data_IF_139723670986
#
_entry.id   IF_139723670986
#
_cell.length_a   1.000
_cell.length_b   1.000
_cell.length_c   1.000
_cell.angle_alpha   90.00
_cell.angle_beta   90.00
_cell.angle_gamma   90.00
#
_symmetry.space_group_name_H-M   'P 1'
#
loop_
_entity.id
_entity.type
_entity.pdbx_description
1 polymer ?
#
# COMPACT_ATOMS: atom_id res chain seq x y z
N UNK A 1 -17.70 22.75 -3.88
CA UNK A 1 -17.62 24.01 -4.55
C UNK A 1 -16.50 24.40 -5.33
N UNK A 2 -16.80 24.57 -6.56
CA UNK A 2 -15.50 24.71 -7.56
C UNK A 2 -14.95 26.51 -7.04
N UNK A 3 -13.94 26.79 -6.89
CA UNK A 3 -12.86 27.71 -6.44
C UNK A 3 -12.36 28.56 -7.91
N UNK A 4 -12.66 29.91 -7.69
CA UNK A 4 -12.21 30.95 -9.25
C UNK A 4 -10.69 30.74 -9.12
N UNK A 5 -10.11 30.74 -10.14
CA UNK A 5 -8.09 30.90 -10.04
C UNK A 5 -7.68 32.10 -8.92
N UNK A 6 -8.46 33.31 -8.80
CA UNK A 6 -8.31 33.87 -7.79
C UNK A 6 -8.30 33.37 -6.30
N UNK A 7 -9.28 32.68 -6.16
CA UNK A 7 -9.76 32.02 -4.84
C UNK A 7 -8.53 30.90 -4.53
N UNK A 8 -8.53 30.21 -5.61
CA UNK A 8 -6.82 29.19 -5.58
C UNK A 8 -5.93 30.27 -5.06
N UNK A 9 -5.60 31.16 -4.98
CA UNK A 9 -4.31 31.70 -5.45
C UNK A 9 -4.01 32.45 -4.34
N UNK A 10 -4.97 33.05 -3.72
CA UNK A 10 -5.42 33.02 -2.04
C UNK A 10 -6.32 33.08 -1.17
N UNK A 11 -6.33 32.04 -1.05
CA UNK A 11 -7.15 30.99 -0.02
C UNK A 11 -6.11 30.83 1.40
N UNK A 12 -6.60 32.00 2.12
CA UNK A 12 -5.78 32.02 3.62
C UNK A 12 -6.80 30.99 4.68
N UNK A 13 -8.24 30.49 4.63
CA UNK A 13 -8.91 29.94 5.14
C UNK A 13 -8.61 29.03 5.14
N UNK A 14 -8.56 28.06 6.44
CA UNK A 14 -7.49 26.71 7.56
C UNK A 14 -9.00 25.55 7.07
N UNK A 15 -10.14 26.01 6.92
CA UNK A 15 -11.26 24.85 6.40
C UNK A 15 -11.46 24.63 5.14
N UNK A 16 -11.10 25.42 4.19
CA UNK A 16 -11.03 25.30 2.64
C UNK A 16 -9.73 24.78 2.32
N UNK A 17 -9.21 24.37 2.50
CA UNK A 17 -7.63 24.03 1.81
C UNK A 17 -7.61 22.65 1.46
N UNK A 18 -8.74 22.09 1.99
CA UNK A 18 -8.86 20.84 0.74
C UNK A 18 -9.64 20.95 -0.57
N UNK A 19 -10.45 21.52 -0.36
CA UNK A 19 -11.24 22.01 -1.30
C UNK A 19 -10.88 23.01 -2.55
N UNK A 20 -9.74 23.95 -2.18
CA UNK A 20 -8.55 24.63 -2.84
C UNK A 20 -7.95 23.19 -3.24
N UNK A 21 -7.22 22.30 -2.77
CA UNK A 21 -6.38 21.19 -3.49
C UNK A 21 -7.21 20.64 -4.48
N UNK A 22 -8.18 20.12 -4.57
CA UNK A 22 -9.01 19.73 -5.39
C UNK A 22 -9.53 20.77 -6.77
N UNK A 23 -10.06 21.62 -6.39
CA UNK A 23 -10.15 22.38 -7.26
C UNK A 23 -8.40 23.21 -8.27
N UNK A 24 -7.41 23.50 -7.48
CA UNK A 24 -6.29 23.21 -8.36
C UNK A 24 -6.21 21.94 -9.35
N UNK A 25 -6.35 21.07 -9.24
CA UNK A 25 -6.26 19.49 -9.68
C UNK A 25 -7.00 20.09 -10.90
N UNK A 26 -8.40 19.84 -10.58
CA UNK A 26 -9.31 19.75 -11.66
C UNK A 26 -8.96 20.92 -12.67
N UNK A 27 -8.60 22.46 -12.08
CA UNK A 27 -8.20 23.16 -13.18
C UNK A 27 -6.72 23.15 -14.16
N UNK A 28 -5.99 22.19 -13.45
CA UNK A 28 -4.54 21.95 -13.87
C UNK A 28 -5.20 21.00 -15.06
N UNK A 29 -5.88 20.34 -14.98
CA UNK A 29 -6.20 19.12 -15.97
C UNK A 29 -7.48 19.78 -16.79
N UNK A 30 -8.28 20.65 -16.49
CA UNK A 30 -8.88 21.13 -17.45
C UNK A 30 -8.61 22.20 -18.73
N UNK A 31 -9.34 22.07 -20.05
CA UNK A 31 -9.05 22.92 -21.10
C UNK A 31 -7.94 24.40 -20.61
N UNK A 32 -7.29 24.46 -21.65
CA UNK A 32 -6.16 25.71 -20.70
C UNK A 32 -5.33 25.31 -19.35
N UNK A 33 -5.25 24.24 -19.19
CA UNK A 33 -4.37 24.18 -17.83
C UNK A 33 -2.76 23.76 -18.31
N UNK A 34 -2.20 22.44 -17.11
CA UNK A 34 -1.39 22.41 -17.31
C UNK A 34 -1.09 21.12 -18.54
N UNK A 35 -0.58 20.80 -19.53
CA UNK A 35 -0.42 20.19 -20.71
C UNK A 35 0.01 18.56 -19.93
N UNK A 36 1.15 18.76 -19.03
CA UNK A 36 1.34 17.65 -18.45
C UNK A 36 0.27 16.98 -17.66
N UNK A 37 -0.31 18.14 -16.72
CA UNK A 37 -1.18 17.56 -15.95
C UNK A 37 -2.07 16.50 -16.28
N UNK A 38 -2.56 17.19 -18.23
CA UNK A 38 -3.64 16.73 -18.49
C UNK A 38 -3.21 15.27 -19.52
N UNK A 39 -2.22 15.17 -18.99
CA UNK A 39 -1.71 14.06 -20.23
C UNK A 39 -1.86 12.72 -19.00
N UNK A 40 -1.44 13.25 -18.34
CA UNK A 40 -1.55 11.91 -17.18
C UNK A 40 -2.47 10.34 -16.75
N UNK A 41 -2.24 9.61 -16.69
CA UNK A 41 -3.06 8.41 -16.64
C UNK A 41 -2.30 7.94 -15.09
N UNK A 42 -3.47 6.75 -14.58
CA UNK A 42 -3.60 6.07 -12.98
C UNK A 42 -2.20 5.50 -13.37
N UNK A 43 -1.71 4.72 -14.59
CA UNK A 43 -0.41 4.01 -14.97
C UNK A 43 0.67 4.91 -15.08
N UNK A 44 0.99 6.42 -15.46
CA UNK A 44 1.81 6.80 -15.63
C UNK A 44 2.39 7.30 -14.40
N UNK A 45 1.12 7.59 -13.71
CA UNK A 45 1.64 7.93 -12.12
C UNK A 45 2.53 7.10 -11.09
N UNK A 46 2.23 5.67 -11.45
CA UNK A 46 2.66 4.67 -10.37
C UNK A 46 3.95 4.99 -9.67
N UNK A 47 4.84 5.52 -10.48
CA UNK A 47 6.57 5.87 -9.99
C UNK A 47 6.06 7.09 -9.13
N UNK A 48 5.69 7.92 -9.79
CA UNK A 48 5.45 9.14 -8.81
C UNK A 48 4.96 8.49 -7.17
N UNK A 49 3.64 8.29 -7.18
CA UNK A 49 3.57 7.14 -6.06
C UNK A 49 3.95 6.53 -5.05
N UNK A 50 4.90 5.89 -6.14
CA UNK A 50 5.82 5.27 -4.83
C UNK A 50 6.84 5.73 -4.49
N UNK A 51 7.47 6.58 -5.25
CA UNK A 51 8.51 7.81 -4.78
C UNK A 51 8.14 8.48 -3.60
N UNK A 52 7.15 9.26 -4.05
CA UNK A 52 6.44 9.61 -2.66
C UNK A 52 6.52 9.03 -1.17
N UNK A 53 5.86 7.54 -1.86
CA UNK A 53 5.69 6.88 -0.25
C UNK A 53 7.13 6.33 -0.13
N UNK A 54 8.25 6.28 -0.79
CA UNK A 54 9.59 5.54 -0.03
C UNK A 54 10.16 7.30 0.51
N UNK A 55 9.49 8.24 -0.04
CA UNK A 55 10.53 10.00 0.42
C UNK A 55 9.72 10.11 1.77
N UNK A 56 8.38 10.00 1.82
CA UNK A 56 7.48 9.95 3.51
C UNK A 56 8.25 8.75 4.50
N UNK A 57 8.54 7.61 3.94
CA UNK A 57 9.03 6.83 4.75
C UNK A 57 10.59 6.85 5.43
N UNK A 58 11.63 7.93 4.22
CA UNK A 58 12.40 7.99 4.82
C UNK A 58 12.61 9.35 5.48
N UNK A 59 11.98 10.26 5.49
CA UNK A 59 11.44 11.44 6.54
C UNK A 59 11.62 10.97 7.86
N UNK A 60 10.30 9.98 7.91
CA UNK A 60 9.74 9.26 9.31
C UNK A 60 10.74 9.01 10.24
N UNK A 61 11.80 8.03 9.13
CA UNK A 61 13.34 7.45 9.86
C UNK A 61 13.82 8.28 10.26
N UNK A 62 14.47 9.37 9.71
CA UNK A 62 15.61 10.39 9.90
C UNK A 62 14.61 11.27 10.96
N UNK A 63 13.52 10.88 11.53
CA UNK A 63 12.95 12.41 12.56
C UNK A 63 12.61 13.45 11.74
N UNK A 64 12.52 13.89 10.15
CA UNK A 64 12.66 15.23 10.20
C UNK A 64 10.88 15.40 9.76
N UNK A 65 10.73 16.31 10.73
CA UNK A 65 8.93 16.30 11.03
C UNK A 65 8.72 17.72 10.03
N UNK A 66 9.63 18.74 9.35
CA UNK A 66 9.69 19.51 8.24
C UNK A 66 9.08 19.36 7.27
N UNK A 67 10.09 18.58 6.57
CA UNK A 67 9.99 17.43 5.99
C UNK A 67 9.12 16.78 5.54
N UNK A 68 8.64 15.81 6.89
CA UNK A 68 7.34 14.57 6.63
C UNK A 68 6.06 15.41 6.27
N UNK A 69 6.02 16.86 6.33
CA UNK A 69 4.38 17.29 6.19
C UNK A 69 4.44 17.59 4.74
N UNK A 70 5.77 18.25 4.36
CA UNK A 70 5.95 18.33 2.56
C UNK A 70 5.44 16.47 1.63
N UNK A 71 6.15 15.86 2.35
CA UNK A 71 6.22 14.57 1.44
C UNK A 71 4.60 14.06 2.19
N UNK A 72 4.10 14.15 3.26
CA UNK A 72 2.72 14.13 2.89
C UNK A 72 1.35 14.57 2.07
N UNK A 73 1.91 15.98 1.77
CA UNK A 73 1.37 16.36 0.77
C UNK A 73 1.11 15.96 -0.07
N UNK A 74 2.64 15.77 -0.63
CA UNK A 74 2.56 15.15 -1.68
C UNK A 74 2.02 13.77 -2.10
N UNK A 75 1.99 12.96 -0.93
CA UNK A 75 1.44 11.57 -0.99
C UNK A 75 -0.05 11.81 -1.09
N UNK A 76 -0.63 13.07 -0.51
CA UNK A 76 -2.06 13.75 -0.70
C UNK A 76 -2.36 14.20 -2.14
N UNK A 77 -1.60 14.85 -3.06
CA UNK A 77 -1.84 15.24 -4.05
C UNK A 77 -1.97 14.21 -5.01
N UNK A 78 -1.04 12.58 -4.54
CA UNK A 78 -1.11 11.48 -5.41
C UNK A 78 -2.96 11.14 -5.36
N UNK A 79 -3.46 11.27 -4.15
CA UNK A 79 -4.58 10.70 -3.91
C UNK A 79 -5.69 11.69 -4.64
N UNK A 80 -5.61 12.56 -4.52
CA UNK A 80 -6.58 14.16 -5.31
C UNK A 80 -6.51 13.50 -6.88
N UNK A 81 -5.38 13.34 -7.69
CA UNK A 81 -4.89 13.33 -8.77
C UNK A 81 -5.32 11.71 -9.07
N UNK A 82 -5.31 10.74 -8.83
CA UNK A 82 -5.81 9.62 -9.03
C UNK A 82 -8.12 9.73 -8.76
N UNK A 83 -8.21 10.71 -7.84
CA UNK A 83 -9.26 10.81 -7.67
C UNK A 83 -10.20 11.67 -8.85
N UNK A 84 -9.34 12.52 -9.50
CA UNK A 84 -9.74 13.58 -10.52
C UNK A 84 -9.96 12.55 -11.86
N UNK A 85 -8.86 11.69 -11.89
CA UNK A 85 -8.68 10.92 -12.74
C UNK A 85 -9.93 9.77 -13.01
N UNK A 86 -10.09 9.54 -12.09
CA UNK A 86 -11.42 8.37 -11.79
C UNK A 86 -13.20 9.16 -11.80
N UNK A 87 -13.25 10.58 -11.70
CA UNK A 87 -14.42 11.50 -11.42
C UNK A 87 -14.00 11.84 -13.17
N UNK A 88 -13.22 12.34 -13.97
CA UNK A 88 -13.18 12.56 -15.24
C UNK A 88 -13.53 11.29 -16.10
N UNK A 89 -13.06 9.89 -15.50
CA UNK A 89 -13.86 8.60 -16.41
C UNK A 89 -14.93 8.35 -15.84
N UNK A 90 -15.61 9.18 -15.27
CA UNK A 90 -17.68 8.95 -14.43
C UNK A 90 -17.38 8.02 -13.62
N UNK A 91 -16.12 7.55 -12.61
CA UNK A 91 -16.21 5.68 -12.04
C UNK A 91 -16.71 6.31 -10.65
N UNK A 92 -15.97 7.13 -10.08
CA UNK A 92 -16.52 7.56 -8.60
C UNK A 92 -15.16 8.97 -8.24
N UNK A 93 -15.17 9.69 -7.52
CA UNK A 93 -14.65 10.97 -7.18
C UNK A 93 -13.91 11.15 -5.88
N UNK A 94 -13.39 11.97 -5.16
CA UNK A 94 -12.38 12.43 -4.10
C UNK A 94 -13.32 11.68 -2.77
N UNK A 95 -14.80 12.12 -2.75
CA UNK A 95 -15.84 12.18 -2.03
C UNK A 95 -16.24 10.58 -1.45
N UNK A 96 -16.17 10.44 -2.53
CA UNK A 96 -16.24 8.57 -2.26
C UNK A 96 -15.27 8.03 -1.75
N UNK A 97 -13.92 8.08 -2.08
CA UNK A 97 -12.87 7.91 -1.54
C UNK A 97 -12.80 7.99 -0.01
N UNK A 98 -12.99 8.98 0.03
CA UNK A 98 -12.94 10.07 2.04
C UNK A 98 -14.08 9.24 2.22
N UNK A 99 -15.35 9.04 1.93
CA UNK A 99 -16.66 8.48 2.53
C UNK A 99 -15.85 7.15 2.87
N UNK A 100 -15.73 6.15 1.80
CA UNK A 100 -15.31 4.73 1.69
C UNK A 100 -14.64 4.44 2.82
N UNK A 101 -13.30 4.98 3.45
CA UNK A 101 -12.30 5.06 4.10
C UNK A 101 -12.92 5.18 5.44
N UNK A 102 -13.74 6.41 5.46
CA UNK A 102 -14.37 6.99 7.30
C UNK A 102 -15.72 5.93 7.61
N UNK A 103 -16.34 5.55 6.41
CA UNK A 103 -16.76 4.27 7.34
C UNK A 103 -16.40 2.82 7.19
N UNK A 104 -15.36 2.31 6.58
CA UNK A 104 -14.29 1.27 7.00
C UNK A 104 -13.85 1.77 8.70
N UNK A 105 -13.52 3.04 8.98
CA UNK A 105 -12.52 2.98 10.17
C UNK A 105 -13.97 3.21 11.06
N UNK A 106 -15.17 3.47 10.69
CA UNK A 106 -15.85 3.75 11.98
C UNK A 106 -16.66 2.35 12.43
N UNK A 107 -16.93 1.37 11.21
CA UNK A 107 -17.13 -0.34 11.30
C UNK A 107 -16.25 -1.26 11.93
N UNK A 108 -14.92 -0.69 11.43
CA UNK A 108 -13.91 -1.58 12.29
C UNK A 108 -13.48 -1.20 13.54
N UNK A 109 -13.91 0.20 14.60
CA UNK A 109 -13.72 0.47 15.64
C UNK A 109 -14.89 0.49 16.01
N UNK A 110 -15.68 -0.80 16.48
CA UNK A 110 -16.79 -0.61 17.53
C UNK A 110 -16.76 -0.54 19.09
N UNK A 111 -15.52 -0.53 19.13
CA UNK A 111 -15.17 -0.62 20.77
C UNK A 111 -15.14 1.34 20.85
N UNK A 112 -15.07 1.64 19.62
CA UNK A 112 -15.20 3.48 19.83
C UNK A 112 -16.20 3.39 19.54
N UNK A 113 -16.93 3.55 18.36
CA UNK A 113 -18.18 3.91 17.80
C UNK A 113 -19.22 3.03 18.14
N UNK A 114 -19.64 2.15 19.03
CA UNK A 114 -20.37 1.09 18.72
C UNK A 114 -20.17 0.40 20.64
N UNK A 115 -20.73 -0.83 20.81
CA UNK A 115 -20.73 -1.13 21.78
C UNK A 115 -19.96 -2.74 22.61
N UNK A 116 -19.05 -2.60 21.94
CA UNK A 116 -17.86 -3.52 21.83
C UNK A 116 -17.23 -3.14 22.93
N UNK A 117 -16.92 -3.71 24.28
CA UNK A 117 -15.43 -3.71 24.88
C UNK A 117 -14.63 -4.40 24.60
N UNK A 118 -13.49 -4.10 24.12
CA UNK A 118 -12.17 -4.75 24.02
C UNK A 118 -11.59 -3.33 24.62
N UNK A 119 -10.35 -3.77 25.33
CA UNK A 119 -9.21 -3.03 26.54
C UNK A 119 -7.77 -3.23 25.89
N UNK A 120 -7.37 -4.33 25.07
CA UNK A 120 -6.10 -4.40 24.90
C UNK A 120 -5.87 -3.96 23.42
N UNK A 121 -4.85 -4.07 22.83
CA UNK A 121 -4.01 -4.36 21.34
C UNK A 121 -4.49 -5.48 21.03
N UNK A 122 -4.42 -6.82 21.52
CA UNK A 122 -4.65 -7.85 20.67
C UNK A 122 -6.44 -7.93 20.84
N UNK A 123 -6.87 -8.06 21.55
CA UNK A 123 -8.74 -8.40 21.26
C UNK A 123 -8.99 -6.95 20.13
N UNK A 124 -8.42 -5.83 20.18
CA UNK A 124 -8.31 -5.04 18.77
C UNK A 124 -7.96 -5.67 17.22
N UNK A 125 -7.34 -6.10 17.60
CA UNK A 125 -6.83 -6.84 16.14
C UNK A 125 -7.82 -7.99 15.67
N UNK A 126 -7.38 -8.50 17.07
CA UNK A 126 -8.52 -9.87 16.60
C UNK A 126 -9.90 -9.39 16.29
N UNK A 127 -10.96 -8.72 16.62
CA UNK A 127 -11.88 -7.97 16.09
C UNK A 127 -11.82 -7.61 14.72
N UNK A 128 -10.98 -7.02 14.37
CA UNK A 128 -10.63 -6.33 13.02
C UNK A 128 -10.39 -7.35 12.24
N UNK A 129 -9.21 -8.46 12.31
CA UNK A 129 -9.32 -9.64 11.66
C UNK A 129 -10.90 -10.43 11.04
N UNK A 130 -11.78 -10.27 12.26
CA UNK A 130 -13.02 -11.10 12.58
C UNK A 130 -14.10 -10.24 11.56
N UNK A 131 -13.94 -8.81 11.74
CA UNK A 131 -14.78 -8.07 11.04
C UNK A 131 -14.61 -8.00 9.30
N UNK A 132 -13.23 -7.74 9.04
CA UNK A 132 -12.25 -8.09 7.58
C UNK A 132 -12.71 -9.58 6.85
N UNK A 133 -13.10 -10.49 7.70
CA UNK A 133 -13.89 -11.83 7.66
C UNK A 133 -14.90 -11.98 6.89
N UNK A 134 -16.15 -11.06 8.24
CA UNK A 134 -17.01 -10.69 7.70
C UNK A 134 -17.59 -9.89 6.70
N UNK A 135 -16.60 -9.00 6.16
CA UNK A 135 -16.94 -7.85 5.20
C UNK A 135 -16.76 -8.56 3.86
N UNK A 136 -15.93 -9.57 3.43
CA UNK A 136 -15.16 -10.24 2.60
C UNK A 136 -16.54 -11.78 1.93
N UNK A 137 -17.89 -11.45 2.87
CA UNK A 137 -19.05 -12.39 2.18
C UNK A 137 -19.07 -14.16 2.26
N UNK A 138 -18.07 -14.36 2.55
CA UNK A 138 -17.87 -16.25 3.36
C UNK A 138 -17.40 -16.57 1.91
N UNK A 139 -17.02 -15.79 0.65
CA UNK A 139 -16.44 -16.31 -0.08
C UNK A 139 -15.17 -17.08 0.17
N UNK A 140 -15.01 -18.41 0.14
CA UNK A 140 -14.00 -19.32 0.38
C UNK A 140 -12.55 -19.01 -0.24
N UNK A 141 -11.96 -17.43 -0.25
CA UNK A 141 -10.60 -17.22 -0.53
C UNK A 141 -9.74 -18.16 0.31
N UNK A 142 -8.49 -18.66 -0.05
CA UNK A 142 -7.73 -19.53 1.17
C UNK A 142 -6.92 -18.51 1.54
N UNK A 143 -6.85 -18.59 2.83
CA UNK A 143 -6.03 -17.76 4.06
C UNK A 143 -5.49 -16.53 3.79
N UNK A 144 -4.33 -17.08 2.72
CA UNK A 144 -3.12 -16.29 2.22
C UNK A 144 -3.83 -15.29 1.44
N UNK A 145 -4.79 -15.68 0.28
CA UNK A 145 -5.33 -15.01 -0.88
C UNK A 145 -5.29 -13.04 -0.71
N UNK A 146 -5.21 -12.93 0.40
CA UNK A 146 -5.86 -11.12 0.68
C UNK A 146 -4.49 -10.60 1.15
N UNK A 147 -3.44 -11.17 1.17
CA UNK A 147 -2.03 -10.30 0.75
C UNK A 147 -1.79 -10.17 -0.83
N UNK A 148 -1.86 -8.40 -1.04
CA UNK A 148 -1.74 -8.06 -2.31
C UNK A 148 -1.08 -8.71 -3.06
N UNK A 149 -1.10 -8.66 -4.17
CA UNK A 149 0.03 -8.98 -5.06
C UNK A 149 1.02 -8.34 -5.59
N UNK A 150 0.32 -7.08 -5.57
CA UNK A 150 1.20 -5.82 -5.98
C UNK A 150 2.05 -5.28 -5.26
N UNK A 151 2.33 -6.08 -4.08
CA UNK A 151 3.59 -5.39 -2.76
C UNK A 151 4.43 -5.66 -3.29
N UNK A 152 5.76 -5.31 -2.90
CA UNK A 152 7.58 -6.03 -3.29
C UNK A 152 7.77 -6.91 -2.82
N UNK A 153 8.53 -8.20 -3.66
CA UNK A 153 8.18 -9.43 -3.21
C UNK A 153 8.89 -9.76 -1.76
N UNK A 154 9.49 -8.99 -1.06
CA UNK A 154 10.10 -8.78 0.29
C UNK A 154 9.20 -8.43 1.24
N UNK A 155 8.34 -7.58 0.87
CA UNK A 155 6.90 -7.31 1.78
C UNK A 155 5.67 -8.26 1.52
N UNK A 156 5.90 -8.91 0.55
CA UNK A 156 4.68 -9.47 0.46
C UNK A 156 4.94 -11.05 1.01
N UNK A 157 6.35 -11.28 1.76
CA UNK A 157 7.21 -12.41 1.62
C UNK A 157 6.45 -12.07 3.39
N UNK A 158 7.05 -11.25 3.99
CA UNK A 158 7.26 -11.04 5.61
C UNK A 158 5.66 -10.87 5.68
N UNK A 159 4.91 -10.06 4.78
CA UNK A 159 3.30 -10.52 5.23
C UNK A 159 2.59 -11.62 4.99
N UNK A 160 3.40 -12.38 4.08
CA UNK A 160 2.60 -13.96 4.07
C UNK A 160 3.18 -15.00 5.19
N UNK A 161 4.52 -14.60 5.57
CA UNK A 161 4.90 -15.76 6.87
C UNK A 161 3.96 -15.18 8.10
N UNK A 162 3.99 -13.71 8.58
CA UNK A 162 3.22 -13.29 9.43
C UNK A 162 1.88 -13.83 9.24
N UNK A 163 1.30 -14.52 8.70
CA UNK A 163 -0.51 -14.24 8.74
C UNK A 163 -0.27 -15.59 8.87
N UNK A 164 0.98 -16.36 8.37
CA UNK A 164 1.12 -18.17 8.65
C UNK A 164 1.02 -18.24 9.75
N UNK A 165 1.83 -17.50 10.34
CA UNK A 165 2.41 -17.39 12.23
C UNK A 165 1.40 -17.31 13.20
N UNK A 166 -0.12 -16.71 12.56
CA UNK A 166 -0.95 -16.34 13.25
C UNK A 166 -1.67 -18.03 13.19
N UNK A 167 -1.68 -18.70 12.13
CA UNK A 167 -2.07 -20.14 12.24
C UNK A 167 -1.45 -21.52 12.61
N UNK A 168 -0.19 -20.84 13.75
CA UNK A 168 0.83 -21.94 14.04
C UNK A 168 1.45 -22.49 12.72
N UNK A 169 1.34 -22.20 11.96
CA UNK A 169 2.69 -22.28 10.73
C UNK A 169 4.02 -21.33 10.59
N UNK A 170 4.85 -21.57 12.20
CA UNK A 170 5.77 -20.63 12.48
C UNK A 170 6.66 -22.05 12.76
N UNK A 171 8.37 -21.53 12.91
CA UNK A 171 9.03 -22.27 13.21
C UNK A 171 9.37 -22.22 14.88
N UNK A 172 9.56 -23.38 15.36
CA UNK A 172 9.48 -23.74 17.30
C UNK A 172 10.57 -22.59 17.51
N UNK A 173 11.86 -22.48 16.78
CA UNK A 173 13.31 -21.52 17.65
C UNK A 173 13.70 -21.60 16.04
N UNK A 174 14.41 -20.30 16.21
CA UNK A 174 15.63 -19.46 15.33
C UNK A 174 16.71 -20.98 14.65
N UNK A 175 17.04 -22.14 15.12
CA UNK A 175 17.83 -22.78 14.88
C UNK A 175 16.83 -23.85 13.97
N UNK A 176 15.68 -23.92 13.54
CA UNK A 176 15.00 -24.19 12.69
C UNK A 176 14.79 -23.59 11.13
N UNK A 177 14.97 -22.27 11.12
CA UNK A 177 14.89 -21.15 10.51
C UNK A 177 16.76 -21.04 9.49
N UNK A 178 17.73 -20.91 10.86
CA UNK A 178 18.58 -20.97 10.09
C UNK A 178 19.33 -22.80 9.80
N UNK A 179 18.82 -23.51 10.24
CA UNK A 179 19.03 -24.80 9.02
C UNK A 179 18.09 -24.84 7.60
N UNK A 180 17.40 -24.23 7.44
CA UNK A 180 16.92 -23.95 6.48
C UNK A 180 17.23 -23.02 5.98
N UNK A 181 17.90 -21.77 5.92
CA UNK A 181 19.16 -20.99 5.00
C UNK A 181 20.02 -21.54 4.87
N UNK A 182 21.05 -22.94 5.35
CA UNK A 182 22.11 -23.52 4.58
C UNK A 182 21.38 -24.73 4.27
N UNK A 183 20.35 -25.29 4.43
CA UNK A 183 19.85 -26.01 3.39
C UNK A 183 19.67 -25.03 1.88
N UNK A 184 18.82 -23.97 1.71
CA UNK A 184 18.55 -23.44 0.56
C UNK A 184 19.59 -22.72 -0.04
N UNK A 185 20.90 -22.62 0.44
CA UNK A 185 21.87 -22.00 0.37
C UNK A 185 22.81 -23.00 -0.36
N UNK A 186 22.45 -24.68 0.11
CA UNK A 186 23.56 -25.89 -0.69
C UNK A 186 22.73 -25.78 -2.14
N UNK A 187 21.16 -26.16 -2.38
CA UNK A 187 20.47 -26.29 -3.16
C UNK A 187 21.19 -25.09 -4.60
N UNK A 188 21.05 -23.87 -3.86
CA UNK A 188 21.71 -23.00 -4.99
C UNK A 188 22.90 -22.86 -5.32
N UNK A 189 23.78 -23.10 -4.58
CA UNK A 189 25.71 -23.42 -5.07
C UNK A 189 25.05 -25.01 -5.74
N UNK A 190 24.26 -26.40 -5.48
CA UNK A 190 24.10 -27.50 -6.55
C UNK A 190 24.08 -26.53 -8.32
N UNK A 191 22.76 -25.75 -8.42
CA UNK A 191 22.04 -25.71 -8.98
C UNK A 191 23.23 -24.32 -10.25
N UNK A 192 23.99 -23.76 -9.01
CA UNK A 192 24.99 -22.72 -9.42
C UNK A 192 26.44 -23.60 -10.54
N UNK A 193 26.86 -24.21 -9.78
CA UNK A 193 27.53 -25.33 -10.41
C UNK A 193 27.27 -26.30 -11.62
N UNK A 194 25.54 -26.62 -11.63
CA UNK A 194 25.49 -27.27 -13.18
C UNK A 194 25.60 -26.29 -14.10
N UNK A 195 25.05 -24.58 -13.67
CA UNK A 195 25.21 -23.52 -14.65
C UNK A 195 26.50 -23.13 -15.05
N UNK A 196 27.40 -23.05 -14.26
CA UNK A 196 28.86 -22.96 -14.65
C UNK A 196 29.45 -23.85 -15.20
N UNK A 197 28.91 -25.42 -15.45
CA UNK A 197 29.19 -26.90 -16.09
C UNK A 197 28.97 -26.86 -17.23
N UNK A 198 27.90 -25.79 -17.35
CA UNK A 198 27.51 -25.54 -19.30
C UNK A 198 26.02 -25.85 -19.33
N UNK A 199 25.38 -26.51 -17.97
CA UNK A 199 23.97 -26.43 -18.33
C UNK A 199 23.28 -25.45 -18.27
N UNK A 200 23.00 -24.98 -19.15
CA UNK A 200 21.81 -23.68 -19.77
C UNK A 200 20.24 -24.29 -19.40
N UNK A 201 20.60 -25.04 -18.94
CA UNK A 201 18.80 -25.67 -18.35
C UNK A 201 18.38 -25.46 -17.10
N UNK A 202 19.29 -25.45 -16.28
CA UNK A 202 19.11 -25.63 -15.09
C UNK A 202 18.88 -23.98 -14.67
N UNK A 203 18.75 -22.89 -15.68
CA UNK A 203 18.52 -21.24 -15.10
C UNK A 203 17.40 -21.28 -14.21
N UNK A 204 16.08 -21.74 -14.66
CA UNK A 204 15.10 -21.91 -14.08
C UNK A 204 15.38 -22.02 -12.49
N UNK A 205 15.44 -23.23 -12.37
CA UNK A 205 15.88 -24.01 -10.79
C UNK A 205 16.66 -23.14 -10.00
N UNK A 206 18.01 -22.76 -10.75
CA UNK A 206 18.62 -21.57 -9.67
C UNK A 206 17.87 -20.05 -9.61
N UNK A 207 17.11 -19.87 -10.44
CA UNK A 207 16.34 -18.84 -10.08
C UNK A 207 15.38 -19.24 -9.36
N UNK A 208 14.69 -20.15 -8.93
CA UNK A 208 13.95 -20.57 -8.18
C UNK A 208 14.47 -20.56 -6.35
N UNK A 209 15.83 -21.55 -6.56
CA UNK A 209 15.84 -21.86 -5.06
C UNK A 209 16.73 -20.31 -4.71
N UNK A 210 17.02 -19.42 -5.56
CA UNK A 210 17.05 -18.17 -5.14
C UNK A 210 15.80 -17.48 -4.46
N UNK A 211 15.02 -17.48 -5.47
CA UNK A 211 13.91 -16.84 -4.35
C UNK A 211 13.23 -18.08 -3.36
N UNK A 212 13.95 -18.86 -3.06
CA UNK A 212 13.46 -19.74 -1.83
C UNK A 212 14.61 -19.50 -0.93
N UNK A 213 15.81 -18.69 -1.11
CA UNK A 213 16.31 -17.96 0.57
C UNK A 213 15.98 -16.89 0.17
N UNK A 214 15.79 -16.79 -0.17
CA UNK A 214 14.86 -14.72 -0.08
C UNK A 214 13.92 -14.68 0.75
#
# INVERSE_FOLDING_TARGET
>A
MKMTDAEMIECPESGLQMDRLRSIMHRLRAPGGCPWDAEQTHESLLSNLIEETYETVDTIKRGDWNHLKEELGDLLLQVVFHSELAEEAGRYNFDDVVRGVSEKLVRRHPHVYGDSNVEDTDGVLNQWDDIKRQEKGGEQKAYLDDVGKGLPSMLRAAKLQKKASKVGFDWPDDQGVMNKIREELSEVDVELEALVGGDASKRGDFAEEIGDLL
#
